data_IF_550424127163
#
_entry.id   IF_550424127163
#
_cell.length_a   1.000
_cell.length_b   1.000
_cell.length_c   1.000
_cell.angle_alpha   90.00
_cell.angle_beta   90.00
_cell.angle_gamma   90.00
#
_symmetry.space_group_name_H-M   'P 1'
#
loop_
_entity.id
_entity.type
_entity.pdbx_description
1 polymer ?
#
# COMPACT_ATOMS: atom_id res chain seq x y z
N UNK A 1 -6.56 13.73 2.64
CA UNK A 1 -5.33 12.82 4.11
C UNK A 1 -4.54 13.93 4.11
N UNK A 2 -4.03 15.16 3.39
CA UNK A 2 -2.81 15.90 3.32
C UNK A 2 -3.13 17.37 2.97
N UNK A 3 -3.97 18.32 4.02
CA UNK A 3 -4.01 19.77 3.46
C UNK A 3 -3.04 20.58 3.62
N UNK A 4 -2.08 20.42 4.63
CA UNK A 4 -1.40 21.51 5.01
C UNK A 4 0.00 21.49 4.37
N UNK A 5 0.70 20.60 3.90
CA UNK A 5 1.88 20.23 3.25
C UNK A 5 1.26 20.85 2.01
N UNK A 6 2.10 22.33 1.47
CA UNK A 6 2.16 22.63 0.23
C UNK A 6 3.69 22.74 -0.25
N UNK A 7 4.92 22.76 0.49
CA UNK A 7 6.39 22.98 0.19
C UNK A 7 7.00 21.83 0.03
N UNK A 8 7.87 21.84 -0.65
CA UNK A 8 8.89 20.62 -0.39
C UNK A 8 9.62 20.71 0.63
N UNK A 9 9.80 21.49 1.29
CA UNK A 9 10.45 21.75 2.86
C UNK A 9 9.85 21.45 4.13
N UNK A 10 8.57 21.71 3.52
CA UNK A 10 7.42 20.78 4.74
C UNK A 10 7.45 19.33 4.41
N UNK A 11 7.97 18.72 3.44
CA UNK A 11 8.01 17.38 3.39
C UNK A 11 9.35 16.69 4.10
N UNK A 12 10.60 17.72 3.35
CA UNK A 12 11.37 17.11 4.68
C UNK A 12 11.53 17.30 5.69
N UNK A 13 10.70 18.30 6.56
CA UNK A 13 10.76 18.34 7.42
C UNK A 13 9.59 17.44 8.16
N UNK A 14 8.96 16.69 7.35
CA UNK A 14 7.73 15.97 7.92
C UNK A 14 8.34 14.37 7.70
N UNK A 15 9.29 14.06 6.96
CA UNK A 15 10.04 12.35 6.78
C UNK A 15 10.97 12.93 8.16
N UNK A 16 11.71 13.48 8.17
CA UNK A 16 12.68 14.06 9.91
C UNK A 16 11.95 13.68 10.72
N UNK A 17 10.50 14.26 11.04
CA UNK A 17 9.80 13.90 12.36
C UNK A 17 8.98 12.87 12.61
N UNK A 18 9.13 12.19 11.21
CA UNK A 18 7.72 11.18 10.85
C UNK A 18 8.93 9.71 10.61
N UNK A 19 9.93 9.50 11.11
CA UNK A 19 10.55 8.55 10.82
C UNK A 19 10.87 6.89 11.67
N UNK A 20 10.15 7.42 12.45
CA UNK A 20 9.58 6.47 13.53
C UNK A 20 8.11 6.08 13.81
N UNK A 21 7.82 6.58 13.24
CA UNK A 21 5.60 6.20 12.77
C UNK A 21 5.65 5.47 11.41
N UNK A 22 4.54 4.40 11.84
CA UNK A 22 4.15 3.39 10.60
C UNK A 22 2.98 3.69 10.40
N UNK A 23 2.41 4.50 9.53
CA UNK A 23 1.53 4.50 8.34
C UNK A 23 0.21 3.24 8.34
N UNK A 24 -0.92 2.85 8.54
CA UNK A 24 -1.67 1.91 8.02
C UNK A 24 -2.33 2.68 6.71
N UNK A 25 -1.91 1.23 5.73
CA UNK A 25 -2.70 1.71 4.30
C UNK A 25 -3.75 2.21 4.54
N UNK A 26 -5.01 3.05 3.84
CA UNK A 26 -6.28 3.02 3.50
C UNK A 26 -6.66 2.13 2.08
N UNK A 27 -7.70 2.29 1.74
CA UNK A 27 -8.28 1.75 0.41
C UNK A 27 -7.00 2.38 -0.92
N UNK A 28 -7.31 1.06 -2.03
CA UNK A 28 -6.05 1.08 -2.96
C UNK A 28 -6.76 2.72 -3.76
N UNK A 29 -8.00 2.59 -3.69
CA UNK A 29 -8.88 3.62 -5.00
C UNK A 29 -8.18 4.89 -4.08
N UNK A 30 -9.00 5.34 -2.50
CA UNK A 30 -8.31 6.60 -1.76
C UNK A 30 -6.75 7.04 -1.80
N UNK A 31 -6.12 6.26 -1.96
CA UNK A 31 -4.38 6.26 -1.94
C UNK A 31 -4.23 6.69 -3.32
N UNK A 32 -4.44 5.63 -4.05
CA UNK A 32 -3.99 6.38 -5.67
C UNK A 32 -4.77 7.91 -6.01
N UNK A 33 -5.80 8.26 -5.67
CA UNK A 33 -6.61 9.04 -5.78
C UNK A 33 -5.55 10.48 -4.85
N UNK A 34 -5.21 10.20 -3.99
CA UNK A 34 -3.97 11.22 -3.11
C UNK A 34 -2.83 11.30 -4.13
N UNK A 35 -2.08 10.45 -4.36
CA UNK A 35 -1.27 10.13 -4.42
C UNK A 35 -1.30 11.31 -6.09
N UNK A 36 -2.27 10.98 -7.10
CA UNK A 36 -2.19 11.60 -8.39
C UNK A 36 -2.96 13.19 -7.93
N UNK A 37 -3.31 13.85 -6.85
CA UNK A 37 -3.55 14.88 -6.74
C UNK A 37 -2.05 15.60 -6.12
N UNK A 38 -1.43 14.61 -5.23
CA UNK A 38 0.22 15.31 -4.81
C UNK A 38 0.96 15.73 -5.82
N UNK A 39 1.03 14.60 -7.24
CA UNK A 39 1.46 14.66 -8.21
C UNK A 39 1.22 15.98 -8.92
N UNK A 40 0.05 16.43 -9.14
CA UNK A 40 -0.18 17.10 -9.86
C UNK A 40 0.01 18.51 -9.10
N UNK A 41 -0.19 18.86 -7.76
CA UNK A 41 -0.15 19.83 -6.92
C UNK A 41 1.27 20.15 -6.75
N UNK A 42 2.22 19.39 -7.12
CA UNK A 42 3.57 19.36 -6.66
C UNK A 42 4.00 19.83 -8.24
N UNK A 43 3.49 20.32 -9.33
CA UNK A 43 3.97 19.56 -10.87
C UNK A 43 4.97 18.71 -10.84
N UNK A 44 5.18 17.36 -10.54
CA UNK A 44 5.97 16.58 -10.17
C UNK A 44 6.90 16.42 -11.80
N UNK A 45 6.08 16.82 -13.05
CA UNK A 45 6.86 16.89 -14.11
C UNK A 45 7.95 17.52 -14.65
N UNK A 46 7.36 18.86 -14.31
CA UNK A 46 8.57 20.15 -14.01
C UNK A 46 9.38 20.09 -13.23
N UNK A 47 9.18 19.37 -12.07
CA UNK A 47 10.19 19.25 -10.73
C UNK A 47 11.41 18.91 -11.03
N UNK A 48 12.75 19.13 -10.23
CA UNK A 48 13.99 18.96 -10.42
C UNK A 48 14.19 17.57 -9.71
N UNK A 49 15.04 17.19 -10.35
CA UNK A 49 15.47 15.48 -9.86
C UNK A 49 15.43 15.17 -8.24
N UNK A 50 16.18 15.88 -7.44
CA UNK A 50 16.18 16.39 -6.06
C UNK A 50 15.04 16.35 -5.47
N UNK A 51 13.66 17.00 -6.14
CA UNK A 51 12.68 17.56 -5.08
C UNK A 51 11.45 16.16 -5.30
N UNK A 52 12.00 15.65 -6.91
CA UNK A 52 11.42 14.27 -6.86
C UNK A 52 11.17 13.08 -6.17
N UNK A 53 13.00 12.86 -5.64
CA UNK A 53 13.20 12.39 -5.13
C UNK A 53 12.79 12.62 -3.67
N UNK A 54 12.11 13.32 -3.12
CA UNK A 54 11.59 13.90 -1.75
C UNK A 54 10.45 13.70 -1.58
N UNK A 55 9.82 14.18 -2.57
CA UNK A 55 7.95 13.68 -2.90
C UNK A 55 7.59 12.24 -3.09
N UNK A 56 8.56 11.77 -3.83
CA UNK A 56 9.03 10.21 -3.95
C UNK A 56 9.21 9.23 -2.29
N UNK A 57 9.78 9.46 -1.49
CA UNK A 57 10.27 9.16 -0.18
C UNK A 57 9.19 9.29 0.64
N UNK A 58 8.23 10.63 0.68
CA UNK A 58 7.01 11.14 1.30
C UNK A 58 5.62 10.45 0.89
N UNK A 59 5.69 9.84 -0.45
CA UNK A 59 4.69 8.94 -0.84
C UNK A 59 5.04 7.28 -0.32
N UNK A 60 6.11 6.92 -0.28
CA UNK A 60 6.83 5.89 0.18
C UNK A 60 6.19 5.28 1.88
N UNK A 61 6.43 6.25 2.52
CA UNK A 61 6.30 6.79 4.26
C UNK A 61 4.94 6.52 4.30
N UNK A 62 3.57 7.61 3.21
CA UNK A 62 2.73 7.83 3.84
C UNK A 62 1.72 6.04 3.33
N UNK A 63 2.00 5.76 2.25
CA UNK A 63 1.11 4.51 1.80
C UNK A 63 1.73 3.14 2.03
N UNK A 64 2.91 2.75 2.88
CA UNK A 64 3.58 1.78 2.80
C UNK A 64 4.06 1.12 2.05
N UNK A 65 3.73 1.34 0.27
CA UNK A 65 3.72 0.50 -0.85
C UNK A 65 5.18 1.20 -0.93
N UNK A 66 6.07 -0.10 -1.43
CA UNK A 66 7.76 -1.07 -1.71
C UNK A 66 7.72 0.54 -2.87
N UNK A 67 8.99 0.59 -2.75
CA UNK A 67 9.74 2.08 -3.88
C UNK A 67 9.06 1.70 -5.26
N UNK A 68 9.75 -0.06 -5.37
CA UNK A 68 9.33 -0.49 -6.97
C UNK A 68 7.73 0.18 -7.28
N UNK A 69 6.64 -0.20 -6.26
CA UNK A 69 5.14 0.27 -6.53
C UNK A 69 4.71 1.76 -6.92
N UNK A 70 5.83 2.37 -5.72
CA UNK A 70 5.55 3.78 -6.42
C UNK A 70 6.28 3.99 -7.49
N UNK A 71 6.98 3.87 -8.04
CA UNK A 71 7.62 4.21 -9.42
C UNK A 71 6.96 3.70 -10.51
N UNK A 72 6.04 2.97 -10.45
CA UNK A 72 5.08 1.97 -11.30
C UNK A 72 3.90 3.22 -11.12
N UNK A 73 3.75 3.49 -10.12
CA UNK A 73 2.06 4.56 -9.97
C UNK A 73 3.13 6.27 -10.71
N UNK A 74 4.04 6.29 -10.27
CA UNK A 74 5.00 7.95 -11.09
C UNK A 74 4.92 7.71 -13.05
N UNK A 75 4.91 6.05 -13.04
CA UNK A 75 4.88 5.71 -14.39
C UNK A 75 4.21 6.41 -15.33
N UNK A 76 3.09 5.93 -14.79
CA UNK A 76 1.60 5.94 -14.65
C UNK A 76 1.08 7.03 -14.95
N UNK A 77 1.00 7.70 -13.67
CA UNK A 77 0.92 9.09 -13.86
C UNK A 77 1.57 9.60 -15.24
N UNK A 78 2.62 10.00 -15.28
CA UNK A 78 3.75 10.15 -16.48
C UNK A 78 3.61 10.11 -17.67
N UNK A 79 2.96 9.22 -17.73
CA UNK A 79 2.05 8.65 -19.41
C UNK A 79 0.26 9.00 -19.38
N UNK A 80 -0.48 9.24 -18.45
CA UNK A 80 -1.90 9.29 -18.79
C UNK A 80 -1.87 10.91 -18.18
N UNK A 81 -1.12 11.23 -17.57
CA UNK A 81 -1.63 12.81 -16.23
C UNK A 81 -2.82 12.32 -15.41
N UNK A 82 -3.35 11.03 -15.32
CA UNK A 82 -3.73 10.76 -14.11
C UNK A 82 -3.86 8.86 -13.69
N UNK A 83 -3.56 8.63 -12.64
CA UNK A 83 -4.36 7.66 -11.45
C UNK A 83 -5.10 6.61 -12.23
N UNK A 84 -5.03 5.51 -12.71
CA UNK A 84 -6.51 4.89 -12.61
C UNK A 84 -5.82 3.56 -11.72
N UNK A 85 -7.23 3.19 -11.11
CA UNK A 85 -6.55 1.81 -10.19
C UNK A 85 -7.82 0.87 -11.14
N UNK A 86 -6.84 -0.25 -11.97
CA UNK A 86 -7.13 -1.11 -12.63
C UNK A 86 -8.23 -1.92 -11.82
N UNK A 87 -8.98 -2.71 -12.45
CA UNK A 87 -9.80 -3.47 -11.97
C UNK A 87 -8.71 -4.79 -11.99
N UNK A 88 -9.51 -5.16 -11.19
CA UNK A 88 -8.44 -7.26 -12.00
C UNK A 88 -9.56 -7.55 -12.67
N UNK A 89 -8.87 -7.67 -14.08
CA UNK A 89 -8.76 -8.02 -15.40
C UNK A 89 -9.04 -9.63 -14.84
N UNK A 90 -9.71 -10.35 -15.60
CA UNK A 90 -9.40 -12.09 -15.66
C UNK A 90 -8.29 -12.22 -16.48
N UNK A 91 -7.76 -12.85 -15.78
CA UNK A 91 -6.05 -13.33 -16.13
C UNK A 91 -5.79 -14.67 -16.39
N UNK A 92 -5.57 -15.32 -17.74
CA UNK A 92 -4.84 -16.35 -17.80
C UNK A 92 -4.37 -17.21 -16.61
N UNK A 93 -4.44 -17.98 -15.86
CA UNK A 93 -3.91 -18.70 -14.42
C UNK A 93 -3.69 -20.05 -14.77
N UNK A 94 -2.93 -20.67 -13.94
CA UNK A 94 -2.32 -22.11 -14.77
C UNK A 94 -3.28 -22.67 -13.37
N UNK A 95 -3.82 -23.88 -13.89
CA UNK A 95 -4.61 -24.68 -13.56
C UNK A 95 -3.78 -24.86 -11.51
N UNK A 96 -4.42 -24.66 -10.63
CA UNK A 96 -3.86 -24.99 -9.46
C UNK A 96 -3.76 -26.58 -9.28
N UNK A 97 -2.43 -27.08 -9.07
CA UNK A 97 -2.67 -28.28 -8.86
C UNK A 97 -2.45 -28.60 -7.38
N UNK A 98 -2.62 -27.63 -6.55
CA UNK A 98 -3.10 -27.66 -4.89
C UNK A 98 -4.19 -27.20 -4.98
N UNK A 99 -5.44 -28.31 -4.88
CA UNK A 99 -6.79 -28.30 -4.43
C UNK A 99 -6.24 -27.93 -2.71
N UNK A 100 -7.30 -26.72 -2.17
CA UNK A 100 -7.55 -26.71 -0.62
C UNK A 100 -8.44 -27.54 0.10
N UNK A 101 -8.43 -29.58 -0.62
CA UNK A 101 -8.71 -30.00 -0.15
C UNK A 101 -8.14 -30.84 0.98
N UNK A 102 -7.15 -30.69 0.56
CA UNK A 102 -5.94 -32.05 1.28
C UNK A 102 -4.98 -31.11 2.34
N UNK A 103 -4.79 -30.17 1.95
CA UNK A 103 -3.86 -29.21 3.40
C UNK A 103 -4.76 -28.74 4.35
N UNK A 104 -5.57 -28.75 4.15
CA UNK A 104 -6.13 -27.62 4.69
C UNK A 104 -6.56 -28.34 6.35
N UNK A 105 -7.27 -29.81 5.87
CA UNK A 105 -8.45 -30.87 6.73
C UNK A 105 -7.26 -30.95 7.82
N UNK A 106 -5.71 -30.96 7.81
CA UNK A 106 -5.13 -31.41 9.34
C UNK A 106 -4.90 -30.24 10.04
N UNK A 107 -5.03 -29.18 9.40
CA UNK A 107 -4.66 -27.40 9.87
C UNK A 107 -6.07 -27.53 10.86
N UNK A 108 -7.34 -27.46 9.68
CA UNK A 108 -8.72 -27.43 10.44
C UNK A 108 -8.87 -28.39 11.92
N UNK A 109 -8.24 -29.66 11.59
CA UNK A 109 -8.49 -30.74 12.61
C UNK A 109 -7.52 -30.41 13.91
N UNK A 110 -6.19 -29.36 13.58
CA UNK A 110 -5.52 -29.36 14.61
C UNK A 110 -6.14 -28.17 15.50
N UNK A 111 -6.94 -27.02 14.85
CA UNK A 111 -7.40 -25.88 15.17
C UNK A 111 -8.61 -26.32 16.24
N UNK A 112 -9.64 -27.44 15.47
CA UNK A 112 -10.91 -27.94 16.20
C UNK A 112 -10.64 -28.64 17.38
N UNK A 113 -9.24 -29.55 17.85
CA UNK A 113 -8.62 -29.46 18.83
C UNK A 113 -8.33 -28.96 19.88
N UNK A 114 -7.49 -27.85 19.50
CA UNK A 114 -7.67 -27.15 20.24
C UNK A 114 -8.42 -25.92 20.76
N UNK A 115 -9.29 -25.60 19.98
CA UNK A 115 -10.53 -25.01 20.43
C UNK A 115 -11.14 -25.80 21.62
N UNK A 116 -11.63 -27.48 21.20
CA UNK A 116 -12.39 -28.16 22.49
C UNK A 116 -11.77 -27.94 23.32
N UNK A 117 -10.20 -28.31 23.73
CA UNK A 117 -9.48 -28.48 25.20
C UNK A 117 -9.70 -27.05 25.76
N UNK A 118 -9.67 -25.71 25.69
CA UNK A 118 -9.51 -24.35 25.40
C UNK A 118 -11.38 -24.11 26.30
N UNK A 119 -12.00 -24.84 25.60
CA UNK A 119 -13.73 -24.79 25.69
C UNK A 119 -13.99 -25.56 26.73
N UNK A 120 -13.04 -26.23 27.56
CA UNK A 120 -13.03 -27.19 28.58
C UNK A 120 -12.45 -26.37 29.63
N UNK A 121 -11.27 -25.75 29.49
CA UNK A 121 -10.43 -25.23 30.51
C UNK A 121 -11.05 -23.59 30.93
N UNK A 122 -12.65 -23.29 30.33
CA UNK A 122 -13.35 -21.70 30.21
C UNK A 122 -14.28 -22.01 31.67
N UNK A 123 -13.77 -22.93 32.25
CA UNK A 123 -14.68 -22.80 33.58
C UNK A 123 -13.82 -23.20 34.48
N UNK A 124 -13.81 -22.08 34.61
CA UNK A 124 -13.05 -21.73 36.78
C UNK A 124 -12.95 -19.97 36.44
#
# INVERSE_FOLDING_TARGET
>A
MDQKIKTVGDLEKFLEASQDLDFRQTDRKTTYAWVDELLKRFNYHAESKKRKGILKRYVVKLTCYSDRQVKRLIKEHNWFGKLRVKKSCYRNRFSKTYTSSRANQAIFASIASIRAILASKKVF
#
